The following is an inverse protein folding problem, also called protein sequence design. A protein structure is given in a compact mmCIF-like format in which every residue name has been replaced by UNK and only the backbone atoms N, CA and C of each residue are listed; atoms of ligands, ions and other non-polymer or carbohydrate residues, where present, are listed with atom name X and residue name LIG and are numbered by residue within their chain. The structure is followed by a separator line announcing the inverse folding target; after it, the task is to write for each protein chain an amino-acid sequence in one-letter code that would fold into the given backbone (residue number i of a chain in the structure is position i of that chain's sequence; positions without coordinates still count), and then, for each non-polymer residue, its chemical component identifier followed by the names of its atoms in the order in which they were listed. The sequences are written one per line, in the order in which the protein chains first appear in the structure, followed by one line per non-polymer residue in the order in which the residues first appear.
data_IF_031794741580
#
_entry.id   IF_031794741580
#
_cell.length_a   1.000
_cell.length_b   1.000
_cell.length_c   1.000
_cell.angle_alpha   90.00
_cell.angle_beta   90.00
_cell.angle_gamma   90.00
#
_symmetry.space_group_name_H-M   'P 1'
#
loop_
_entity.id
_entity.type
_entity.pdbx_description
1 polymer ?
#
# COMPACT_ATOMS: atom_id res chain seq x y z
N UNK A 1 25.51 -38.67 19.72
CA UNK A 1 25.41 -37.78 20.90
C UNK A 1 25.66 -36.22 20.91
N UNK A 2 24.39 -35.20 20.76
CA UNK A 2 24.47 -33.61 20.44
C UNK A 2 24.43 -33.61 21.83
N UNK A 3 24.96 -32.78 22.13
CA UNK A 3 24.83 -32.24 23.95
C UNK A 3 23.83 -31.17 22.73
N UNK A 4 22.96 -30.87 24.37
CA UNK A 4 21.77 -29.63 24.18
C UNK A 4 22.38 -28.34 24.73
N UNK A 5 22.00 -27.81 23.91
CA UNK A 5 22.41 -26.14 24.15
C UNK A 5 21.90 -25.71 25.54
N UNK A 6 22.75 -24.76 25.71
CA UNK A 6 21.98 -23.87 27.46
C UNK A 6 20.59 -23.80 26.79
N UNK A 7 20.75 -22.79 25.62
CA UNK A 7 19.53 -21.94 25.36
C UNK A 7 18.08 -23.44 25.14
N UNK A 8 18.65 -24.78 24.62
CA UNK A 8 17.53 -25.61 24.19
C UNK A 8 17.17 -26.12 25.75
N UNK A 9 17.63 -25.86 27.02
CA UNK A 9 17.50 -26.13 28.10
C UNK A 9 16.51 -25.19 29.09
N UNK A 10 16.74 -24.49 28.34
CA UNK A 10 16.38 -23.29 29.30
C UNK A 10 14.84 -23.03 28.66
N UNK A 11 14.63 -23.25 27.15
CA UNK A 11 13.52 -22.77 26.59
C UNK A 11 12.79 -24.35 27.06
N UNK A 12 13.12 -25.65 27.44
CA UNK A 12 12.57 -26.47 27.50
C UNK A 12 12.06 -26.30 28.92
N UNK A 13 12.89 -25.95 30.42
CA UNK A 13 12.54 -25.54 31.16
C UNK A 13 11.41 -24.20 31.57
N UNK A 14 11.63 -23.44 30.65
CA UNK A 14 10.21 -22.65 30.68
C UNK A 14 8.89 -23.01 29.84
N UNK A 15 9.20 -24.32 29.31
CA UNK A 15 7.75 -24.27 28.65
C UNK A 15 7.39 -25.01 29.85
N UNK A 16 7.99 -26.24 30.43
CA UNK A 16 7.37 -27.03 31.91
C UNK A 16 7.49 -25.98 32.59
N UNK A 17 7.68 -25.09 32.98
CA UNK A 17 6.96 -23.77 34.54
C UNK A 17 6.10 -23.40 33.69
N UNK A 18 5.89 -23.11 32.57
CA UNK A 18 4.46 -22.54 32.04
C UNK A 18 3.38 -23.41 31.59
N UNK A 19 3.50 -24.81 31.71
CA UNK A 19 2.73 -25.56 31.47
C UNK A 19 2.09 -26.12 32.53
N UNK A 20 3.11 -26.29 34.04
CA UNK A 20 2.67 -26.09 35.32
C UNK A 20 1.89 -25.52 35.58
N UNK A 21 2.02 -24.36 35.68
CA UNK A 21 1.16 -23.06 36.07
C UNK A 21 -0.37 -22.93 35.38
N UNK A 22 0.09 -23.16 34.29
CA UNK A 22 -1.46 -23.11 33.22
C UNK A 22 -2.55 -24.88 33.92
N UNK A 23 -1.44 -25.32 34.32
CA UNK A 23 -2.79 -26.69 34.68
C UNK A 23 -2.97 -26.45 36.07
N UNK A 24 -2.08 -25.99 36.66
CA UNK A 24 -2.23 -25.54 38.50
C UNK A 24 -3.62 -24.16 38.66
N UNK A 25 -3.99 -23.89 37.58
CA UNK A 25 -4.48 -22.57 37.35
C UNK A 25 -3.80 -21.10 37.58
N UNK A 26 -2.86 -21.12 38.78
CA UNK A 26 -2.17 -20.32 39.12
C UNK A 26 -1.27 -19.41 37.91
N UNK A 27 -2.18 -18.48 37.21
CA UNK A 27 -1.76 -17.97 36.26
C UNK A 27 -0.41 -16.76 36.35
N UNK A 28 -0.63 -16.30 37.63
CA UNK A 28 -0.02 -15.13 38.63
C UNK A 28 1.50 -15.61 39.20
N UNK A 29 2.20 -14.60 38.80
CA UNK A 29 3.20 -14.93 39.93
C UNK A 29 3.12 -15.09 41.17
N UNK A 30 3.64 -16.16 42.04
CA UNK A 30 3.20 -16.57 43.06
C UNK A 30 5.16 -16.65 44.34
N UNK A 31 5.31 -15.71 45.22
CA UNK A 31 6.42 -15.82 45.59
C UNK A 31 6.13 -16.24 46.41
N UNK A 32 5.89 -17.47 47.34
CA UNK A 32 5.74 -18.00 48.13
C UNK A 32 5.72 -19.76 47.71
N UNK A 33 6.36 -20.04 46.51
CA UNK A 33 5.93 -21.30 45.67
C UNK A 33 7.40 -21.39 45.39
N UNK A 34 8.15 -23.02 45.60
CA UNK A 34 9.33 -23.52 45.79
C UNK A 34 10.19 -23.24 43.85
N UNK A 35 11.35 -22.56 44.57
CA UNK A 35 11.64 -21.74 42.90
C UNK A 35 11.56 -20.72 42.27
N UNK A 36 10.66 -19.97 43.31
CA UNK A 36 9.89 -18.65 42.66
C UNK A 36 11.14 -17.78 42.10
N UNK A 37 12.38 -17.24 42.58
CA UNK A 37 13.62 -16.79 41.84
C UNK A 37 14.17 -17.11 40.57
N UNK A 38 14.13 -18.61 41.03
CA UNK A 38 14.23 -18.94 39.47
C UNK A 38 14.00 -18.64 38.04
N UNK A 39 12.46 -18.58 38.68
CA UNK A 39 10.95 -19.17 37.55
C UNK A 39 11.08 -17.33 37.55
N UNK A 40 11.81 -16.60 38.12
CA UNK A 40 11.22 -15.25 37.71
C UNK A 40 12.68 -14.39 37.52
N UNK A 41 13.73 -15.13 36.98
CA UNK A 41 14.70 -15.11 35.82
C UNK A 41 14.31 -14.98 34.49
N UNK A 42 13.20 -15.98 34.17
CA UNK A 42 13.15 -16.09 32.72
C UNK A 42 11.57 -15.08 32.69
N UNK A 43 11.81 -13.97 33.54
CA UNK A 43 11.22 -12.75 32.95
C UNK A 43 11.88 -11.63 32.47
N UNK A 44 13.00 -11.41 32.94
CA UNK A 44 14.08 -10.68 32.79
C UNK A 44 14.18 -10.61 31.08
N UNK A 45 14.13 -10.12 30.49
CA UNK A 45 13.74 -10.53 28.78
C UNK A 45 15.44 -9.66 28.24
N UNK A 46 16.27 -9.06 28.92
CA UNK A 46 17.39 -8.14 29.04
C UNK A 46 18.78 -8.74 29.54
N UNK A 47 18.64 -9.60 29.77
CA UNK A 47 19.48 -10.74 30.78
C UNK A 47 19.25 -12.16 30.87
N UNK A 48 20.49 -12.51 31.29
CA UNK A 48 20.58 -14.36 31.78
C UNK A 48 19.46 -15.41 30.67
N UNK A 49 18.78 -16.29 31.45
CA UNK A 49 17.71 -17.07 30.89
C UNK A 49 16.61 -16.20 30.32
N UNK A 50 15.81 -15.60 30.87
CA UNK A 50 14.66 -15.21 30.16
C UNK A 50 15.33 -13.87 28.75
N UNK A 51 16.43 -13.60 28.44
CA UNK A 51 16.83 -12.83 26.99
C UNK A 51 16.88 -13.77 26.27
N UNK A 52 17.54 -15.18 26.59
CA UNK A 52 17.60 -16.13 25.57
C UNK A 52 16.63 -16.79 25.31
N UNK A 53 15.74 -17.04 26.44
CA UNK A 53 14.15 -17.83 25.96
C UNK A 53 13.58 -16.88 24.90
N UNK A 54 13.32 -15.55 25.76
CA UNK A 54 12.94 -14.68 25.26
C UNK A 54 13.02 -14.43 23.53
N UNK A 55 14.30 -14.40 23.53
CA UNK A 55 14.76 -14.04 21.61
C UNK A 55 14.37 -15.61 20.43
N UNK A 56 13.85 -16.63 21.12
CA UNK A 56 13.74 -17.54 20.70
C UNK A 56 12.43 -17.61 20.05
N UNK A 57 11.53 -16.53 20.73
CA UNK A 57 10.10 -16.47 20.00
C UNK A 57 10.12 -15.48 18.83
N UNK A 58 9.60 -15.75 17.89
CA UNK A 58 9.09 -14.76 16.72
C UNK A 58 8.17 -14.12 16.94
N UNK A 59 7.91 -12.78 16.31
CA UNK A 59 6.49 -12.25 16.73
C UNK A 59 5.44 -13.53 16.41
N UNK A 60 5.25 -14.24 15.38
CA UNK A 60 4.24 -14.89 14.71
C UNK A 60 4.40 -16.29 16.36
N UNK A 61 5.21 -16.63 16.96
CA UNK A 61 4.67 -17.66 18.20
C UNK A 61 4.19 -16.65 18.83
N UNK A 62 4.82 -15.44 19.06
CA UNK A 62 3.85 -14.83 20.29
C UNK A 62 2.25 -14.52 19.55
N UNK A 63 2.16 -14.32 18.66
CA UNK A 63 0.51 -14.42 18.42
C UNK A 63 -0.06 -15.35 18.09
N UNK A 64 -0.10 -16.69 17.75
CA UNK A 64 -0.37 -17.68 17.80
C UNK A 64 -0.71 -18.66 19.37
N UNK A 65 0.36 -18.01 20.12
CA UNK A 65 -0.32 -18.00 21.79
C UNK A 65 -1.65 -17.41 21.85
N UNK A 66 -1.66 -15.96 21.76
CA UNK A 66 -2.94 -15.24 21.41
C UNK A 66 -4.16 -16.03 20.75
N UNK A 67 -3.79 -16.19 19.74
CA UNK A 67 -4.80 -16.55 19.53
C UNK A 67 -5.64 -18.19 19.62
N UNK A 68 -4.18 -18.88 19.90
CA UNK A 68 -4.56 -20.12 20.58
C UNK A 68 -5.55 -20.08 21.71
N UNK A 69 -4.88 -18.89 22.52
CA UNK A 69 -6.28 -19.25 23.88
C UNK A 69 -7.38 -18.58 23.52
N UNK A 70 -7.99 -17.45 22.64
CA UNK A 70 -8.86 -17.13 22.22
C UNK A 70 -9.37 -18.38 21.66
N UNK A 71 -9.10 -19.44 21.13
CA UNK A 71 -9.77 -20.18 20.84
C UNK A 71 -10.25 -21.19 22.10
N UNK A 72 -9.44 -21.40 22.69
CA UNK A 72 -9.69 -22.54 24.21
C UNK A 72 -10.96 -21.73 25.26
N UNK A 73 -10.66 -20.12 24.95
CA UNK A 73 -11.32 -19.57 25.90
C UNK A 73 -12.99 -19.16 24.97
N UNK A 74 -13.27 -19.23 23.47
CA UNK A 74 -14.30 -19.08 22.53
C UNK A 74 -14.43 -17.61 23.05
N UNK A 75 -13.64 -16.48 23.36
CA UNK A 75 -13.54 -15.05 23.46
C UNK A 75 -11.71 -14.44 23.29
N UNK A 76 -11.75 -13.55 23.12
CA UNK A 76 -10.47 -12.80 22.94
C UNK A 76 -9.87 -12.52 24.16
N UNK A 77 -8.63 -12.96 24.97
CA UNK A 77 -8.22 -13.20 25.74
C UNK A 77 -7.79 -11.76 26.48
N UNK A 78 -8.13 -11.55 27.61
CA UNK A 78 -7.93 -10.41 28.94
C UNK A 78 -6.41 -10.97 29.13
N UNK A 79 -5.55 -9.74 29.52
CA UNK A 79 -3.97 -10.28 29.92
C UNK A 79 -4.18 -11.40 31.22
N UNK A 80 -5.07 -11.19 32.39
CA UNK A 80 -4.79 -12.44 33.55
C UNK A 80 -5.51 -13.53 33.06
N UNK A 81 -5.62 -13.67 31.32
CA UNK A 81 -6.54 -14.91 31.19
C UNK A 81 -5.17 -15.79 30.18
N UNK A 82 -4.07 -15.21 30.27
CA UNK A 82 -2.45 -15.71 29.81
C UNK A 82 -1.28 -15.58 31.22
N UNK A 83 -0.55 -16.86 31.38
CA UNK A 83 0.31 -17.42 32.09
C UNK A 83 1.17 -15.59 32.09
N UNK A 84 1.60 -15.56 33.41
CA UNK A 84 2.37 -14.10 33.50
C UNK A 84 3.52 -13.92 32.31
N UNK A 85 4.21 -14.76 32.51
CA UNK A 85 5.76 -14.50 31.49
C UNK A 85 5.53 -14.55 30.29
N UNK A 86 4.24 -15.27 29.72
CA UNK A 86 3.78 -15.01 28.02
C UNK A 86 3.32 -13.72 27.88
N UNK A 87 3.10 -12.88 29.24
CA UNK A 87 2.28 -11.17 28.99
C UNK A 87 3.41 -10.49 29.23
N UNK A 88 4.07 -11.06 29.38
CA UNK A 88 6.02 -9.96 29.63
C UNK A 88 6.26 -10.11 28.38
N UNK A 89 6.53 -10.97 27.82
CA UNK A 89 7.05 -11.20 26.28
C UNK A 89 6.53 -10.57 25.42
N UNK A 90 4.80 -10.22 25.35
CA UNK A 90 3.65 -10.27 24.57
C UNK A 90 3.89 -8.23 24.45
N UNK A 91 3.93 -7.95 26.02
CA UNK A 91 3.89 -6.32 26.22
C UNK A 91 5.32 -6.20 25.60
N UNK A 92 6.19 -6.75 26.28
CA UNK A 92 7.75 -6.24 25.06
C UNK A 92 8.19 -6.07 24.04
N UNK A 93 7.65 -6.91 23.13
CA UNK A 93 7.57 -7.07 21.39
C UNK A 93 6.21 -5.92 20.81
N UNK A 94 5.05 -5.94 21.34
CA UNK A 94 4.34 -4.89 20.69
C UNK A 94 3.85 -3.91 21.31
N UNK A 95 4.15 -3.39 22.66
CA UNK A 95 4.18 -2.24 23.37
C UNK A 95 3.31 -2.48 24.71
N UNK A 96 2.12 -3.14 24.23
CA UNK A 96 0.62 -2.69 25.15
C UNK A 96 0.05 -4.12 24.24
N UNK A 97 -1.37 -4.56 24.87
CA UNK A 97 -1.92 -5.67 24.91
C UNK A 97 -2.77 -5.21 23.54
N UNK A 98 -3.39 -4.19 23.60
CA UNK A 98 -4.56 -4.07 22.03
C UNK A 98 -4.16 -3.79 20.95
N UNK A 99 -2.57 -3.40 21.04
CA UNK A 99 -1.50 -3.53 19.69
C UNK A 99 -1.32 -5.38 19.87
N UNK A 100 -0.91 -5.71 21.02
CA UNK A 100 -0.79 -7.46 20.71
C UNK A 100 -1.93 -7.88 19.92
N UNK A 101 -2.56 -8.08 20.06
CA UNK A 101 -4.15 -8.54 20.22
C UNK A 101 -4.53 -8.12 18.18
N UNK A 102 -4.66 -6.88 17.97
CA UNK A 102 -4.29 -6.47 16.54
C UNK A 102 -3.89 -7.22 15.91
N UNK A 103 -2.37 -7.20 16.20
CA UNK A 103 -1.04 -7.61 15.37
C UNK A 103 -1.27 -9.36 15.55
N UNK A 104 -2.11 -9.83 15.97
CA UNK A 104 -2.43 -11.57 16.49
C UNK A 104 -3.52 -11.62 15.46
N UNK A 105 -4.06 -10.56 15.23
CA UNK A 105 -5.24 -10.32 14.08
C UNK A 105 -6.76 -10.80 15.13
N UNK A 106 -6.54 -10.23 16.37
CA UNK A 106 -7.72 -10.45 16.97
C UNK A 106 -8.56 -9.09 17.53
N UNK A 107 -9.69 -8.89 18.12
CA UNK A 107 -10.12 -7.63 18.59
C UNK A 107 -9.62 -7.14 19.75
N UNK A 108 -9.75 -5.37 19.96
CA UNK A 108 -9.21 -5.27 20.94
C UNK A 108 -10.18 -4.70 22.46
N UNK A 109 -10.95 -5.40 22.15
CA UNK A 109 -12.30 -6.00 23.27
C UNK A 109 -12.07 -7.36 23.71
N UNK A 110 -11.32 -7.33 24.62
CA UNK A 110 -10.98 -8.47 25.66
C UNK A 110 -11.84 -9.18 27.14
N UNK A 111 -11.60 -10.02 27.68
CA UNK A 111 -12.10 -10.99 28.61
C UNK A 111 -13.47 -11.10 28.20
N UNK A 112 -14.27 -11.67 29.15
CA UNK A 112 -15.50 -12.51 29.79
C UNK A 112 -16.75 -11.68 28.48
N UNK A 113 -16.43 -10.23 28.71
CA UNK A 113 -17.43 -9.29 27.89
C UNK A 113 -16.94 -8.75 26.76
N UNK A 114 -15.80 -9.26 25.96
CA UNK A 114 -14.87 -8.95 24.94
C UNK A 114 -16.09 -9.89 23.83
N UNK A 115 -15.04 -9.31 22.62
CA UNK A 115 -15.50 -10.14 21.55
C UNK A 115 -14.91 -11.49 21.39
N UNK A 116 -16.13 -12.56 20.90
CA UNK A 116 -16.08 -13.96 20.58
C UNK A 116 -15.36 -14.23 19.64
N UNK A 117 -14.34 -15.47 19.88
CA UNK A 117 -13.53 -15.92 18.76
C UNK A 117 -14.26 -16.53 17.48
N UNK A 118 -15.45 -16.90 17.18
CA UNK A 118 -15.69 -16.95 16.17
C UNK A 118 -16.54 -15.77 15.75
N UNK A 119 -16.99 -15.24 16.37
CA UNK A 119 -17.56 -13.29 15.61
C UNK A 119 -16.14 -12.81 15.30
N UNK A 120 -14.95 -12.67 15.65
CA UNK A 120 -13.71 -11.98 14.93
C UNK A 120 -12.87 -12.96 13.62
N UNK A 121 -13.55 -14.08 13.69
CA UNK A 121 -13.31 -14.85 12.45
C UNK A 121 -14.48 -15.00 11.55
N UNK A 122 -15.38 -14.87 11.71
CA UNK A 122 -16.54 -14.45 11.24
C UNK A 122 -16.49 -12.93 10.07
N UNK A 123 -16.22 -11.96 11.02
CA UNK A 123 -15.90 -10.23 10.82
C UNK A 123 -14.42 -10.60 9.66
N UNK A 124 -13.41 -11.19 10.36
CA UNK A 124 -12.20 -11.45 9.06
C UNK A 124 -12.93 -11.92 7.81
N UNK A 125 -13.68 -13.39 7.88
CA UNK A 125 -13.87 -13.83 6.42
C UNK A 125 -14.57 -12.94 5.51
N UNK A 126 -15.84 -12.57 6.84
CA UNK A 126 -16.77 -10.97 5.64
C UNK A 126 -15.53 -10.33 4.73
N UNK A 127 -14.75 -9.66 5.79
CA UNK A 127 -13.77 -8.49 5.07
C UNK A 127 -12.86 -9.15 4.05
N UNK A 128 -12.56 -10.11 3.90
CA UNK A 128 -11.93 -10.49 2.54
C UNK A 128 -12.55 -11.20 1.63
N UNK A 129 -13.99 -11.30 2.18
CA UNK A 129 -14.96 -11.50 1.08
C UNK A 129 -15.52 -10.26 0.52
N UNK A 130 -15.45 -9.11 1.06
CA UNK A 130 -15.67 -7.61 0.44
C UNK A 130 -14.79 -6.84 -0.49
N UNK A 131 -13.41 -7.60 -0.08
CA UNK A 131 -12.40 -7.26 -0.75
C UNK A 131 -11.66 -7.91 -1.66
N UNK A 132 -12.45 -9.20 -1.61
CA UNK A 132 -12.32 -9.81 -3.33
C UNK A 132 -13.56 -9.77 -3.92
N UNK A 133 -14.67 -9.31 -3.95
CA UNK A 133 -15.77 -8.94 -4.52
C UNK A 133 -15.47 -7.37 -5.12
N UNK A 134 -14.61 -6.46 -4.45
CA UNK A 134 -14.19 -4.94 -4.81
C UNK A 134 -13.29 -5.71 -5.96
N UNK A 135 -12.30 -6.72 -5.78
CA UNK A 135 -11.49 -6.63 -6.82
C UNK A 135 -12.16 -7.82 -8.52
N UNK A 136 -13.23 -7.98 -8.15
CA UNK A 136 -14.12 -8.69 -8.76
C UNK A 136 -14.57 -7.95 -10.06
N UNK A 137 -14.85 -6.78 -8.98
CA UNK A 137 -15.98 -5.55 -9.55
C UNK A 137 -14.89 -5.29 -10.77
N UNK A 138 -13.48 -5.05 -10.42
CA UNK A 138 -12.37 -4.01 -10.63
C UNK A 138 -12.23 -5.05 -12.21
N UNK A 139 -12.19 -6.49 -12.35
CA UNK A 139 -11.47 -7.25 -12.95
C UNK A 139 -12.86 -6.82 -14.26
N UNK A 140 -14.46 -6.97 -13.84
CA UNK A 140 -15.16 -7.00 -14.82
C UNK A 140 -14.97 -5.66 -15.57
N UNK A 141 -15.58 -4.31 -14.70
CA UNK A 141 -15.28 -2.74 -15.06
C UNK A 141 -13.63 -2.58 -15.79
N UNK A 142 -12.87 -3.52 -15.96
CA UNK A 142 -11.60 -3.02 -16.49
C UNK A 142 -10.96 -1.71 -16.13
N UNK A 143 -11.31 -1.07 -15.08
CA UNK A 143 -10.66 -0.30 -14.88
C UNK A 143 -11.23 -0.15 -12.85
N UNK A 144 -10.49 0.43 -12.36
CA UNK A 144 -10.70 0.83 -10.75
C UNK A 144 -12.25 1.08 -10.29
N UNK A 145 -13.22 0.42 -9.62
CA UNK A 145 -14.70 1.04 -9.17
C UNK A 145 -14.38 2.50 -8.99
N UNK A 146 -15.27 3.54 -8.92
CA UNK A 146 -15.90 4.40 -8.52
C UNK A 146 -16.43 4.00 -6.73
N UNK A 147 -15.94 4.82 -6.21
CA UNK A 147 -16.68 4.48 -4.64
C UNK A 147 -18.35 4.54 -4.75
N UNK A 148 -18.87 5.41 -5.33
CA UNK A 148 -20.26 5.74 -5.52
C UNK A 148 -20.54 4.21 -6.12
N UNK A 149 -19.81 3.40 -6.63
CA UNK A 149 -20.26 2.16 -7.45
C UNK A 149 -20.26 0.79 -6.69
N UNK A 150 -19.59 1.12 -5.38
CA UNK A 150 -19.49 0.38 -4.53
C UNK A 150 -19.61 0.62 -3.02
N UNK A 151 -21.27 1.57 -2.65
CA UNK A 151 -21.38 2.27 -1.45
C UNK A 151 -21.49 1.78 -0.26
N UNK A 152 -21.89 0.06 -0.35
CA UNK A 152 -21.74 -1.04 0.65
C UNK A 152 -20.19 -1.36 1.30
N UNK A 153 -19.69 -1.83 0.56
CA UNK A 153 -17.98 -1.76 0.84
C UNK A 153 -17.47 -0.14 1.54
N UNK A 154 -17.58 0.87 0.63
CA UNK A 154 -17.34 1.81 1.14
C UNK A 154 -17.95 2.08 2.65
N UNK A 155 -19.27 1.94 3.08
CA UNK A 155 -19.34 1.68 4.38
C UNK A 155 -18.89 1.04 5.42
N UNK A 156 -18.69 -0.27 4.99
CA UNK A 156 -18.10 -1.34 5.67
C UNK A 156 -16.63 -1.26 5.80
N UNK A 157 -15.87 -0.02 5.69
CA UNK A 157 -14.48 0.20 5.81
C UNK A 157 -14.33 1.66 6.16
N UNK A 158 -15.38 2.06 6.37
CA UNK A 158 -14.87 3.60 6.61
C UNK A 158 -14.36 3.65 8.07
N UNK A 159 -14.33 2.68 8.81
CA UNK A 159 -13.42 3.28 9.88
C UNK A 159 -11.70 2.45 10.00
N UNK A 160 -11.83 1.88 9.32
CA UNK A 160 -10.57 1.06 9.03
C UNK A 160 -9.47 1.40 7.62
N UNK A 161 -9.95 2.07 6.36
CA UNK A 161 -9.41 3.45 5.44
C UNK A 161 -9.73 4.67 5.71
N UNK A 162 -8.71 5.60 5.64
CA UNK A 162 -9.03 7.15 5.10
C UNK A 162 -9.66 6.84 3.61
N UNK A 163 -9.13 6.24 2.59
CA UNK A 163 -9.42 6.78 1.86
C UNK A 163 -10.02 5.50 0.47
N UNK A 164 -10.70 6.26 -0.31
CA UNK A 164 -10.96 4.73 -1.29
C UNK A 164 -9.67 4.43 -2.35
N UNK A 165 -8.78 5.31 -1.65
CA UNK A 165 -7.30 4.83 -2.18
C UNK A 165 -6.63 3.53 -1.99
N UNK A 166 -6.48 3.74 -0.74
CA UNK A 166 -6.16 2.87 0.63
C UNK A 166 -6.71 1.02 0.53
N UNK A 167 -8.18 1.72 0.30
CA UNK A 167 -9.34 0.64 0.17
C UNK A 167 -9.03 -0.09 -0.84
N UNK A 168 -8.85 0.34 -2.03
CA UNK A 168 -8.35 -0.61 -3.36
C UNK A 168 -7.59 -1.30 -3.46
N UNK A 169 -6.51 -0.28 -2.78
CA UNK A 169 -4.91 -1.33 -2.79
C UNK A 169 -4.56 -2.07 -1.70
N UNK A 170 -5.72 -2.34 -0.52
CA UNK A 170 -6.24 -3.24 0.24
C UNK A 170 -6.57 -4.53 -0.10
N UNK A 171 -7.67 -4.50 -1.67
CA UNK A 171 -8.38 -5.32 -2.40
C UNK A 171 -6.57 -6.10 -3.74
N UNK A 172 -5.84 -5.45 -3.88
CA UNK A 172 -4.94 -5.55 -4.49
C UNK A 172 -4.86 -5.22 -5.92
N UNK A 173 -6.18 -3.99 -6.01
CA UNK A 173 -5.82 -2.96 -7.36
C UNK A 173 -4.98 -2.15 -7.19
N UNK A 174 -3.60 -1.95 -6.95
CA UNK A 174 -2.46 -1.54 -6.73
C UNK A 174 -2.46 -0.76 -8.28
N UNK A 175 -1.43 -0.08 -8.17
CA UNK A 175 -0.58 0.72 -9.75
C UNK A 175 -0.05 -0.76 -10.61
N UNK A 176 0.39 -1.93 -10.56
CA UNK A 176 0.94 -2.50 -11.07
C UNK A 176 -0.43 -3.28 -11.85
N UNK A 177 -1.34 -3.61 -10.87
CA UNK A 177 -2.94 -4.23 -11.41
C UNK A 177 -3.16 -3.02 -12.28
N UNK A 178 -3.67 -1.80 -12.10
CA UNK A 178 -3.43 -0.55 -12.58
C UNK A 178 -3.16 -0.69 -14.59
N UNK A 179 -2.34 -1.12 -14.36
CA UNK A 179 -1.29 -1.16 -15.59
C UNK A 179 -1.34 -2.58 -16.25
N UNK A 180 -1.74 -3.76 -15.29
CA UNK A 180 -1.77 -5.11 -16.26
C UNK A 180 -2.99 -5.24 -17.18
N UNK A 181 -3.67 -4.13 -17.56
CA UNK A 181 -5.19 -4.81 -18.12
C UNK A 181 -4.76 -4.92 -19.58
N UNK A 182 -5.06 -5.85 -20.38
CA UNK A 182 -4.96 -6.32 -21.71
C UNK A 182 -5.14 -5.45 -22.79
N UNK A 183 -4.39 -4.28 -23.49
CA UNK A 183 -4.90 -3.67 -24.56
C UNK A 183 -4.47 -4.40 -25.46
N UNK A 184 -5.58 -4.34 -26.71
CA UNK A 184 -5.59 -5.40 -28.09
C UNK A 184 -6.07 -4.36 -29.09
N UNK A 185 -5.29 -5.03 -30.00
CA UNK A 185 -5.28 -4.26 -31.68
C UNK A 185 -6.21 -5.12 -32.12
N UNK A 186 -7.42 -4.47 -33.11
CA UNK A 186 -8.01 -4.06 -33.60
C UNK A 186 -7.85 -4.43 -35.55
N UNK A 187 -7.91 -5.64 -35.80
CA UNK A 187 -7.26 -5.80 -37.28
C UNK A 187 -8.37 -5.44 -38.18
N UNK A 188 -9.76 -5.26 -37.99
CA UNK A 188 -10.65 -5.07 -38.88
C UNK A 188 -11.35 -3.55 -38.32
N UNK A 189 -10.38 -2.50 -38.26
CA UNK A 189 -11.29 -1.42 -38.62
C UNK A 189 -11.74 -0.83 -39.84
N UNK A 190 -12.74 -0.31 -39.78
CA UNK A 190 -13.45 0.29 -41.11
C UNK A 190 -13.20 1.59 -40.68
N UNK A 191 -12.84 2.05 -42.69
CA UNK A 191 -12.41 3.43 -42.97
C UNK A 191 -13.13 4.64 -41.43
N UNK A 192 -14.55 4.70 -41.55
CA UNK A 192 -15.18 5.65 -40.85
C UNK A 192 -14.45 5.76 -39.28
N UNK A 193 -14.46 4.39 -38.27
CA UNK A 193 -13.88 4.10 -37.48
C UNK A 193 -12.02 4.27 -37.27
N UNK A 194 -11.62 4.27 -38.23
CA UNK A 194 -9.83 4.82 -38.82
C UNK A 194 -9.95 6.09 -38.78
N UNK A 195 -10.92 7.06 -39.50
CA UNK A 195 -10.80 8.58 -39.42
C UNK A 195 -11.43 9.39 -37.77
N UNK A 196 -11.85 8.41 -37.51
CA UNK A 196 -12.51 8.78 -35.99
C UNK A 196 -10.77 8.38 -34.75
N UNK A 197 -10.11 7.71 -34.95
CA UNK A 197 -9.01 7.54 -34.45
C UNK A 197 -8.21 8.59 -34.65
N UNK A 198 -8.04 9.01 -36.28
CA UNK A 198 -7.09 9.56 -36.46
C UNK A 198 -7.54 11.12 -35.81
N UNK A 199 -8.43 11.50 -35.75
CA UNK A 199 -9.05 12.77 -35.25
C UNK A 199 -9.06 12.92 -33.94
N UNK A 200 -9.03 12.16 -33.17
CA UNK A 200 -8.44 11.69 -31.76
C UNK A 200 -6.36 11.50 -31.89
N UNK A 201 -6.16 11.54 -32.45
CA UNK A 201 -4.42 11.33 -32.96
C UNK A 201 -3.81 13.31 -33.39
N UNK A 202 -4.77 13.43 -34.17
CA UNK A 202 -4.38 15.45 -34.82
C UNK A 202 -4.24 15.74 -33.48
N UNK A 203 -5.74 15.55 -32.53
CA UNK A 203 -5.91 16.35 -31.56
C UNK A 203 -4.45 16.41 -30.58
N UNK A 204 -4.85 14.86 -29.98
CA UNK A 204 -2.96 14.90 -29.31
C UNK A 204 -1.48 15.07 -29.85
N UNK A 205 -1.75 15.79 -31.32
CA UNK A 205 -0.40 16.51 -31.74
C UNK A 205 -0.60 17.85 -31.24
N UNK A 206 -1.80 18.13 -31.63
CA UNK A 206 -2.04 19.81 -31.18
C UNK A 206 -1.72 19.80 -29.62
N UNK A 207 -2.24 18.98 -28.81
CA UNK A 207 -1.94 19.40 -27.31
C UNK A 207 -0.84 19.16 -27.01
N UNK A 208 0.35 17.95 -27.74
CA UNK A 208 1.71 17.76 -27.37
C UNK A 208 1.79 16.88 -26.41
N UNK A 209 0.45 16.29 -26.54
CA UNK A 209 0.00 15.29 -24.70
C UNK A 209 -1.43 14.26 -25.26
N UNK A 210 -1.81 13.26 -24.70
CA UNK A 210 -2.57 12.64 -24.75
C UNK A 210 -3.87 13.26 -23.98
N UNK A 211 -4.98 13.04 -25.40
CA UNK A 211 -6.32 13.82 -25.00
C UNK A 211 -7.09 13.29 -23.68
N UNK A 212 -7.64 14.38 -22.99
CA UNK A 212 -8.68 13.84 -21.83
C UNK A 212 -10.31 13.65 -22.63
N UNK A 213 -10.71 12.70 -21.81
CA UNK A 213 -12.18 11.87 -22.53
C UNK A 213 -13.15 13.00 -23.15
N UNK A 214 -12.77 14.50 -21.81
CA UNK A 214 -13.46 15.65 -22.04
C UNK A 214 -13.48 16.50 -23.13
N UNK A 215 -12.24 16.85 -23.63
CA UNK A 215 -11.54 16.96 -24.73
C UNK A 215 -12.10 16.75 -25.60
N UNK A 216 -12.38 15.47 -26.14
CA UNK A 216 -13.09 14.56 -26.97
C UNK A 216 -14.45 14.61 -27.06
N UNK A 217 -15.11 14.65 -28.74
CA UNK A 217 -16.59 15.06 -28.85
C UNK A 217 -17.40 13.59 -28.47
N UNK A 218 -18.41 13.21 -27.70
CA UNK A 218 -19.25 12.56 -26.88
C UNK A 218 -19.84 11.78 -28.06
N UNK A 219 -20.22 11.91 -29.32
CA UNK A 219 -20.04 10.77 -30.89
C UNK A 219 -19.27 10.00 -30.90
N UNK A 220 -17.54 10.91 -31.25
CA UNK A 220 -16.71 9.76 -31.46
C UNK A 220 -16.63 9.40 -30.06
N UNK A 221 -16.72 9.33 -28.82
CA UNK A 221 -16.47 8.63 -27.68
C UNK A 221 -16.88 7.02 -27.72
N UNK A 222 -18.20 7.63 -27.96
CA UNK A 222 -19.52 6.32 -27.88
C UNK A 222 -19.41 5.52 -28.73
N UNK A 223 -19.11 5.93 -30.29
CA UNK A 223 -18.98 4.83 -31.62
C UNK A 223 -17.63 4.19 -31.32
N UNK A 224 -16.69 4.72 -30.94
CA UNK A 224 -15.17 4.01 -30.49
C UNK A 224 -15.28 3.26 -29.71
N UNK A 225 -15.96 3.41 -28.15
CA UNK A 225 -15.91 2.43 -27.20
C UNK A 225 -17.07 1.42 -27.04
N UNK A 226 -17.93 1.62 -28.20
CA UNK A 226 -18.56 0.23 -28.91
C UNK A 226 -17.25 -0.76 -29.12
N UNK A 227 -16.55 -0.59 -30.03
CA UNK A 227 -15.75 -1.79 -30.41
C UNK A 227 -14.24 -1.87 -30.08
N UNK A 228 -13.62 -0.39 -28.88
CA UNK A 228 -12.56 -0.67 -28.66
C UNK A 228 -12.75 -0.84 -26.77
N UNK A 229 -13.86 -1.17 -26.31
CA UNK A 229 -14.18 -1.35 -24.91
C UNK A 229 -13.46 0.56 -23.85
N UNK A 230 -12.72 0.61 -23.40
CA UNK A 230 -12.03 0.98 -23.11
C UNK A 230 -11.11 1.94 -24.03
N UNK A 231 -11.24 3.12 -22.95
CA UNK A 231 -10.36 4.50 -23.57
C UNK A 231 -9.28 4.56 -23.53
N UNK A 232 -8.66 3.76 -22.51
CA UNK A 232 -7.07 3.15 -22.91
C UNK A 232 -6.78 2.54 -24.34
N UNK A 233 -8.05 1.26 -24.54
CA UNK A 233 -7.74 0.62 -25.52
C UNK A 233 -7.90 1.49 -27.11
N UNK A 234 -8.58 2.60 -26.80
CA UNK A 234 -8.95 3.46 -28.04
C UNK A 234 -7.71 4.52 -28.52
N UNK A 235 -6.46 5.16 -27.15
CA UNK A 235 -5.37 5.36 -27.28
C UNK A 235 -4.91 4.44 -27.77
N UNK A 236 -4.65 3.35 -27.48
CA UNK A 236 -3.51 2.23 -27.60
C UNK A 236 -4.00 1.93 -29.14
N UNK A 237 -5.27 1.82 -29.85
CA UNK A 237 -5.18 1.79 -31.05
C UNK A 237 -4.37 2.93 -31.79
N UNK A 238 -3.71 3.88 -31.68
CA UNK A 238 -3.14 4.81 -32.28
C UNK A 238 -1.77 4.96 -31.42
N UNK A 239 -1.47 4.16 -30.52
CA UNK A 239 -0.15 4.48 -30.08
C UNK A 239 0.52 5.12 -28.94
N UNK A 240 -0.71 5.74 -28.26
CA UNK A 240 -0.55 6.48 -27.35
C UNK A 240 -1.10 5.59 -25.53
N UNK A 241 -1.15 6.26 -24.91
CA UNK A 241 -0.95 5.93 -23.84
C UNK A 241 -2.45 6.92 -22.70
N UNK A 242 -3.41 6.86 -21.94
CA UNK A 242 -4.25 7.66 -21.19
C UNK A 242 -3.05 8.38 -19.79
N UNK A 243 -3.43 9.64 -19.92
CA UNK A 243 -3.34 10.71 -18.88
C UNK A 243 -3.18 9.46 -17.25
N UNK A 244 -2.16 9.46 -16.75
CA UNK A 244 -2.18 8.85 -15.52
C UNK A 244 -2.49 9.82 -14.34
N UNK A 245 -3.08 9.76 -13.25
CA UNK A 245 -3.19 10.55 -11.89
C UNK A 245 -2.36 10.20 -11.21
N UNK A 246 -1.26 10.88 -10.84
CA UNK A 246 -0.23 10.63 -9.34
C UNK A 246 -0.93 9.55 -8.69
N UNK A 247 -2.14 9.97 -7.86
CA UNK A 247 -2.59 9.51 -6.36
C UNK A 247 -4.06 9.55 -6.99
N UNK A 248 -4.52 8.54 -7.80
CA UNK A 248 -6.21 8.23 -7.92
C UNK A 248 -6.54 8.50 -6.82
N UNK A 249 -7.82 8.95 -6.32
CA UNK A 249 -9.17 8.84 -4.97
C UNK A 249 -8.20 8.78 -3.58
N UNK A 250 -6.90 9.56 -3.81
CA UNK A 250 -5.95 9.64 -2.40
C UNK A 250 -6.97 10.72 -2.01
N UNK A 251 -7.75 11.78 -2.27
CA UNK A 251 -8.99 12.94 -1.98
C UNK A 251 -10.10 12.22 -1.75
N UNK A 252 -10.38 11.30 -1.93
CA UNK A 252 -11.69 10.46 -1.94
C UNK A 252 -11.88 9.20 -0.39
N UNK A 253 -12.43 10.47 0.29
CA UNK A 253 -12.77 10.06 1.87
C UNK A 253 -13.58 9.25 2.17
N UNK A 254 -13.60 8.03 2.84
CA UNK A 254 -14.43 7.29 3.11
C UNK A 254 -15.40 7.52 4.41
N UNK A 255 -15.24 8.98 5.04
CA UNK A 255 -15.98 9.32 5.99
C UNK A 255 -16.96 10.07 5.36
N UNK A 256 -17.22 10.81 4.45
CA UNK A 256 -17.65 11.27 3.79
C UNK A 256 -17.05 13.04 3.86
N UNK A 257 -15.79 12.84 4.14
CA UNK A 257 -15.02 14.39 4.46
C UNK A 257 -15.21 14.90 2.64
N UNK A 258 -15.43 16.31 3.07
CA UNK A 258 -15.87 17.01 1.40
C UNK A 258 -14.66 16.74 0.28
N UNK A 259 -14.76 16.14 -0.46
CA UNK A 259 -13.70 15.59 -1.82
C UNK A 259 -13.84 17.51 -2.28
N UNK A 260 -12.81 18.41 -2.45
CA UNK A 260 -12.29 19.33 -2.85
C UNK A 260 -12.53 19.13 -4.24
N UNK A 261 -13.98 20.10 -5.42
CA UNK A 261 -13.99 20.10 -6.89
C UNK A 261 -12.66 20.53 -6.85
N UNK A 262 -11.97 19.45 -8.24
CA UNK A 262 -10.97 20.04 -8.50
C UNK A 262 -11.06 19.88 -10.15
N UNK A 263 -10.26 21.45 -10.57
CA UNK A 263 -10.74 22.40 -11.87
C UNK A 263 -10.42 21.44 -12.70
N UNK A 264 -10.42 21.03 -13.94
CA UNK A 264 -9.91 20.59 -15.64
C UNK A 264 -8.14 20.63 -15.20
N UNK A 265 -7.68 22.08 -14.90
CA UNK A 265 -6.48 22.43 -15.24
C UNK A 265 -5.31 21.39 -13.69
N UNK A 266 -6.06 22.02 -12.60
CA UNK A 266 -5.69 21.42 -12.09
C UNK A 266 -5.58 19.38 -11.65
N UNK A 267 -6.15 18.56 -12.69
CA UNK A 267 -6.27 17.65 -12.80
C UNK A 267 -4.65 17.50 -13.46
N UNK A 268 -4.06 18.16 -14.45
CA UNK A 268 -3.21 17.86 -15.23
C UNK A 268 -2.24 18.27 -14.32
N UNK A 269 -2.06 18.96 -13.64
CA UNK A 269 -0.76 19.42 -12.35
C UNK A 269 -0.32 17.82 -11.45
N UNK A 270 -1.34 17.35 -11.58
CA UNK A 270 -1.39 15.81 -10.79
C UNK A 270 -1.42 14.74 -11.45
N UNK A 271 -0.94 14.78 -12.55
CA UNK A 271 -0.68 13.70 -13.68
C UNK A 271 0.09 13.35 -14.42
N UNK A 272 1.03 12.39 -14.71
CA UNK A 272 1.83 11.95 -15.34
C UNK A 272 1.23 11.15 -17.16
N UNK A 273 2.14 11.26 -17.91
CA UNK A 273 1.70 11.39 -19.53
C UNK A 273 2.85 11.67 -20.51
N UNK A 274 2.90 10.59 -21.35
CA UNK A 274 4.13 10.61 -22.58
C UNK A 274 3.71 12.07 -23.69
N UNK A 275 4.59 12.56 -23.74
CA UNK A 275 4.41 13.36 -24.58
C UNK A 275 4.32 13.06 -26.04
N UNK A 276 3.52 13.77 -26.48
CA UNK A 276 2.93 13.41 -28.25
C UNK A 276 4.09 14.52 -29.23
N UNK A 277 4.67 14.06 -29.80
CA UNK A 277 5.67 14.52 -30.82
C UNK A 277 6.02 16.29 -30.72
N UNK A 278 7.07 15.57 -29.76
CA UNK A 278 7.92 16.65 -28.49
C UNK A 278 8.96 17.08 -29.93
N UNK A 279 9.23 18.71 -29.93
CA UNK A 279 10.34 19.47 -30.65
C UNK A 279 11.49 18.92 -30.59
N UNK A 280 12.37 18.81 -31.31
CA UNK A 280 13.82 18.57 -31.44
C UNK A 280 14.89 18.79 -30.29
N UNK A 281 13.90 20.29 -29.74
CA UNK A 281 15.21 21.24 -28.37
C UNK A 281 14.31 19.89 -27.07
N UNK A 282 13.26 20.05 -26.74
CA UNK A 282 12.46 19.35 -26.03
C UNK A 282 13.12 17.56 -25.85
N UNK A 283 13.18 16.88 -26.84
CA UNK A 283 13.82 15.56 -27.10
C UNK A 283 15.75 15.68 -26.53
N UNK A 284 16.20 17.20 -26.85
CA UNK A 284 17.56 17.33 -26.57
C UNK A 284 17.85 17.19 -24.91
N UNK A 285 17.24 17.97 -24.73
CA UNK A 285 16.86 18.44 -23.03
C UNK A 285 16.67 16.86 -22.47
N UNK A 286 15.65 16.22 -22.49
CA UNK A 286 15.06 14.85 -21.81
C UNK A 286 16.75 14.04 -22.22
N UNK A 287 16.96 13.98 -23.32
CA UNK A 287 18.21 12.64 -23.50
C UNK A 287 19.74 13.45 -22.62
N UNK A 288 19.44 14.72 -22.39
CA UNK A 288 20.47 15.02 -21.36
C UNK A 288 20.03 14.76 -19.99
N UNK A 289 19.01 14.83 -19.33
CA UNK A 289 18.49 15.10 -18.10
C UNK A 289 18.58 13.27 -17.92
N UNK A 290 17.95 12.12 -18.66
CA UNK A 290 18.56 10.81 -18.44
C UNK A 290 19.67 10.09 -18.52
N UNK A 291 20.80 11.15 -19.55
CA UNK A 291 22.29 10.70 -19.17
C UNK A 291 22.80 11.34 -18.05
N UNK A 292 22.29 12.32 -17.42
CA UNK A 292 22.32 12.83 -16.41
C UNK A 292 22.68 11.85 -15.10
N UNK A 293 20.90 11.40 -14.67
CA UNK A 293 20.59 10.87 -14.28
C UNK A 293 21.43 9.10 -14.29
N UNK A 294 21.45 8.96 -15.65
CA UNK A 294 22.22 7.51 -15.39
C UNK A 294 23.67 7.45 -14.77
N UNK A 295 24.33 8.65 -15.06
CA UNK A 295 25.78 8.96 -14.40
C UNK A 295 25.89 8.63 -13.06
N UNK A 296 24.61 9.43 -12.32
CA UNK A 296 24.82 9.77 -11.18
C UNK A 296 24.00 8.94 -9.93
N UNK A 297 23.64 7.53 -10.98
CA UNK A 297 22.77 6.10 -10.35
C UNK A 297 21.85 6.77 -9.73
N UNK A 298 21.04 7.59 -10.31
CA UNK A 298 19.49 7.80 -9.22
C UNK A 298 18.91 9.39 -9.95
N UNK A 299 17.92 9.25 -10.14
CA UNK A 299 16.71 10.46 -10.13
C UNK A 299 17.49 11.96 -10.17
N UNK A 300 17.44 12.28 -11.03
CA UNK A 300 17.91 13.98 -10.57
C UNK A 300 16.79 14.33 -9.55
N UNK A 301 17.36 15.71 -8.45
CA UNK A 301 16.19 16.72 -7.98
C UNK A 301 16.49 18.13 -8.51
N UNK A 302 15.58 18.92 -8.22
CA UNK A 302 14.83 19.96 -9.23
C UNK A 302 15.87 21.06 -9.31
N UNK A 303 16.71 21.07 -8.00
CA UNK A 303 17.76 21.93 -7.89
C UNK A 303 19.16 21.48 -9.40
N UNK A 304 19.02 20.14 -9.46
CA UNK A 304 20.36 20.05 -9.85
C UNK A 304 19.72 20.33 -11.89
N UNK A 305 18.58 19.83 -12.11
CA UNK A 305 18.04 20.66 -13.15
C UNK A 305 18.27 21.96 -14.06
N UNK A 306 19.32 22.15 -15.05
CA UNK A 306 19.31 24.22 -15.27
C UNK A 306 17.58 24.61 -15.23
N UNK A 307 18.07 26.13 -14.69
CA UNK A 307 16.49 26.20 -14.40
C UNK A 307 16.20 26.74 -15.91
N UNK A 308 16.42 27.05 -17.19
CA UNK A 308 15.59 27.35 -18.35
C UNK A 308 15.75 25.74 -19.15
N UNK A 309 16.39 24.90 -18.38
CA UNK A 309 16.12 23.48 -18.94
C UNK A 309 15.00 23.16 -18.41
N UNK A 310 14.58 23.48 -17.01
CA UNK A 310 13.07 23.19 -16.05
C UNK A 310 12.51 23.94 -16.28
N UNK A 311 12.35 25.17 -16.95
CA UNK A 311 11.31 26.04 -16.96
C UNK A 311 10.41 25.64 -18.28
N UNK A 312 11.52 25.30 -19.24
CA UNK A 312 11.37 24.65 -20.86
C UNK A 312 10.36 23.82 -20.57
N UNK A 313 10.75 22.58 -19.98
CA UNK A 313 10.43 21.44 -19.75
C UNK A 313 8.98 21.41 -19.27
N UNK A 314 8.67 21.87 -17.84
CA UNK A 314 7.57 22.80 -17.33
C UNK A 314 6.19 22.96 -18.23
N UNK A 315 6.47 23.68 -19.49
CA UNK A 315 5.99 24.31 -20.24
C UNK A 315 4.99 22.94 -21.04
N UNK A 316 5.73 22.16 -21.42
CA UNK A 316 4.91 20.79 -21.80
C UNK A 316 4.79 19.41 -21.22
N UNK A 317 5.42 19.37 -19.87
CA UNK A 317 5.21 18.54 -18.88
C UNK A 317 4.22 18.69 -17.85
N UNK A 318 4.07 19.78 -17.52
CA UNK A 318 3.42 20.22 -16.48
C UNK A 318 4.21 20.33 -15.43
N UNK A 319 4.56 19.11 -14.84
CA UNK A 319 5.00 18.84 -13.53
C UNK A 319 6.34 18.28 -13.26
N UNK A 320 6.97 18.32 -12.03
CA UNK A 320 8.41 18.18 -12.34
C UNK A 320 8.39 16.51 -12.46
N UNK A 321 7.54 15.61 -11.68
CA UNK A 321 7.15 13.85 -11.93
C UNK A 321 6.93 13.73 -13.33
N UNK A 322 6.30 14.18 -14.30
CA UNK A 322 6.22 14.03 -15.60
C UNK A 322 7.45 14.00 -16.20
N UNK A 323 8.30 15.24 -15.56
CA UNK A 323 9.78 15.34 -16.51
C UNK A 323 10.16 13.90 -16.35
N UNK A 324 10.76 13.56 -15.46
CA UNK A 324 10.85 12.26 -14.55
C UNK A 324 10.12 11.04 -15.71
N UNK A 325 9.27 11.02 -15.61
CA UNK A 325 8.18 9.77 -16.02
C UNK A 325 8.65 10.07 -17.95
N UNK A 326 9.05 10.89 -18.44
CA UNK A 326 9.61 10.69 -19.58
C UNK A 326 10.70 9.97 -19.71
N UNK A 327 11.70 10.24 -18.90
CA UNK A 327 13.14 9.55 -18.81
C UNK A 327 13.06 8.28 -17.98
N UNK A 328 11.61 7.97 -17.96
CA UNK A 328 11.24 6.27 -17.08
C UNK A 328 12.09 6.20 -15.56
N UNK A 329 11.82 7.22 -15.04
CA UNK A 329 12.38 7.22 -13.93
C UNK A 329 11.61 8.13 -12.79
N UNK A 330 11.40 7.38 -11.50
CA UNK A 330 10.43 8.05 -10.50
C UNK A 330 10.66 8.90 -9.45
N UNK A 331 10.75 9.86 -8.70
CA UNK A 331 11.02 10.55 -7.73
C UNK A 331 11.54 10.18 -6.53
N UNK A 332 12.33 10.60 -6.05
CA UNK A 332 13.17 10.28 -5.04
C UNK A 332 11.91 10.13 -3.47
N UNK A 333 11.71 9.70 -2.50
CA UNK A 333 11.58 9.79 -1.05
C UNK A 333 12.01 10.94 -1.10
N UNK A 334 10.69 11.87 -0.39
CA UNK A 334 10.92 13.29 0.21
C UNK A 334 12.18 13.22 1.29
N UNK A 335 12.43 12.30 2.16
CA UNK A 335 13.54 12.26 2.79
C UNK A 335 14.94 12.54 2.34
N UNK A 336 15.06 11.51 1.87
CA UNK A 336 16.31 11.55 0.83
C UNK A 336 16.34 12.94 -0.38
N UNK A 337 15.72 13.18 -0.94
CA UNK A 337 15.24 14.47 -1.78
C UNK A 337 15.89 15.78 -1.05
N UNK A 338 15.57 15.89 -0.31
CA UNK A 338 15.63 16.72 1.15
C UNK A 338 17.36 16.61 1.83
N UNK A 339 17.77 15.42 1.97
CA UNK A 339 19.03 15.15 2.35
C UNK A 339 20.11 15.92 1.19
N UNK A 340 19.61 15.41 -0.19
CA UNK A 340 20.31 15.98 -1.46
C UNK A 340 20.47 17.57 -1.34
N UNK A 341 19.26 17.98 -1.54
CA UNK A 341 19.39 19.37 -1.59
C UNK A 341 20.13 20.31 -0.76
N UNK A 342 20.48 19.40 0.44
CA UNK A 342 20.68 20.21 2.03
C UNK A 342 22.26 19.80 1.71
N UNK A 343 23.17 18.97 0.85
CA UNK A 343 23.83 18.68 0.67
C UNK A 343 24.74 19.51 -0.54
N UNK A 344 24.03 19.48 -1.68
CA UNK A 344 24.09 21.04 -3.04
C UNK A 344 23.94 22.07 -2.48
N UNK A 345 23.34 22.79 -1.72
CA UNK A 345 23.21 24.22 -0.54
C UNK A 345 24.45 24.13 -0.40
N UNK A 346 24.71 23.38 0.66
CA UNK A 346 26.63 23.42 1.39
C UNK A 346 27.07 23.50 0.34
N UNK A 347 27.13 22.41 -0.93
CA UNK A 347 28.48 22.78 -1.67
C UNK A 347 28.50 24.04 -2.71
N UNK A 348 27.15 24.71 -2.54
CA UNK A 348 27.38 26.38 -3.12
C UNK A 348 27.48 27.42 -2.83
N UNK A 349 27.73 27.18 -1.27
CA UNK A 349 28.48 28.46 -0.16
C UNK A 349 29.68 27.57 -0.06
#
# INVERSE_FOLDING_TARGET
MHQESAAEKYIKEFYEIVDEGIKSGNLEYDEGIKNAERIFEFSQTNSGKGRLVYSSFSDEDLCKILTRKARELGHVPAQRELYWLYRIYIKRRFGNWPKALITAGLSKKAGKCGDTYEKVKMDKELEKELLSNLRKKAEELGRPPHMHEMGEIAESFKYKFDTWAELLDAAGIDNQWKNWQPVYKLDDLTEEEQKLLQCIREKAIELGRPPMRTEIRNEIREKLKKRCGTWRNILFQIGLEPIQKIKPFNATYLDGRRNKLIKHNELLEGSVFKLVNPNAETVRQLKALKTKATRINRPLVKSEIPKEVYNNLIGQCVNYRNILYQINLEPLEKSKEKEIEKELRKLRK
#
